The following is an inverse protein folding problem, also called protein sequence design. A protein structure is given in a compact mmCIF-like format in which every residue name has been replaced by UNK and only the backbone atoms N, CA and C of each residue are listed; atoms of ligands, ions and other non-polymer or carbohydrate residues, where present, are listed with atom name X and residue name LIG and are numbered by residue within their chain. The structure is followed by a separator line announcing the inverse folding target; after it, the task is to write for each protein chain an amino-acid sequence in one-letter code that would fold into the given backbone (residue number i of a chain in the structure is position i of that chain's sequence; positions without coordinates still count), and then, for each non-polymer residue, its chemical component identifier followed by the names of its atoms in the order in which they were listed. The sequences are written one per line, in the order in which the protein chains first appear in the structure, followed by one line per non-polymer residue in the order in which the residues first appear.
data_IF_350530152510
#
_entry.id   IF_350530152510
#
_cell.length_a   1.000
_cell.length_b   1.000
_cell.length_c   1.000
_cell.angle_alpha   90.00
_cell.angle_beta   90.00
_cell.angle_gamma   90.00
#
_symmetry.space_group_name_H-M   'P 1'
#
loop_
_entity.id
_entity.type
_entity.pdbx_description
1 polymer ?
#
# COMPACT_ATOMS: atom_id res chain seq x y z
N UNK A 1 40.82 -10.03 -29.67
CA UNK A 1 40.48 -8.92 -30.59
C UNK A 1 39.18 -8.56 -29.77
N UNK A 2 39.60 -7.03 -29.49
CA UNK A 2 38.66 -5.86 -28.81
C UNK A 2 37.56 -5.93 -29.69
N UNK A 3 36.59 -5.53 -29.39
CA UNK A 3 35.12 -5.12 -30.80
C UNK A 3 35.48 -3.77 -30.56
N UNK A 4 34.53 -3.21 -31.60
CA UNK A 4 34.33 -1.67 -32.57
C UNK A 4 33.97 -0.70 -31.12
N UNK A 5 33.04 -1.04 -30.16
CA UNK A 5 32.33 -0.67 -29.79
C UNK A 5 32.99 -0.49 -27.92
N UNK A 6 33.82 -1.35 -27.86
CA UNK A 6 34.78 -0.77 -26.78
C UNK A 6 35.83 -0.38 -26.81
N UNK A 7 36.83 -0.19 -28.20
CA UNK A 7 37.62 0.48 -28.64
C UNK A 7 37.00 1.76 -28.75
N UNK A 8 35.46 2.21 -28.82
CA UNK A 8 35.36 3.90 -28.97
C UNK A 8 34.72 4.30 -27.89
N UNK A 9 34.65 3.45 -26.97
CA UNK A 9 34.69 3.85 -25.30
C UNK A 9 35.90 4.32 -24.80
N UNK A 10 36.70 3.40 -24.67
CA UNK A 10 38.12 3.86 -24.60
C UNK A 10 38.55 4.86 -25.11
N UNK A 11 38.49 5.52 -26.42
CA UNK A 11 38.75 6.51 -27.12
C UNK A 11 37.56 8.00 -26.34
N UNK A 12 36.63 7.47 -26.03
CA UNK A 12 35.89 8.73 -25.06
C UNK A 12 35.09 9.04 -26.35
N UNK A 13 34.38 8.48 -27.29
CA UNK A 13 33.69 9.14 -28.23
C UNK A 13 32.35 8.41 -28.03
N UNK A 14 31.96 7.36 -27.28
CA UNK A 14 30.82 6.80 -27.08
C UNK A 14 30.72 6.88 -25.67
N UNK A 15 29.97 7.45 -24.85
CA UNK A 15 29.50 7.14 -23.41
C UNK A 15 28.58 6.10 -23.35
N UNK A 16 28.93 5.09 -22.23
CA UNK A 16 27.71 3.69 -22.03
C UNK A 16 26.65 4.81 -21.49
N UNK A 17 25.75 4.28 -22.08
CA UNK A 17 24.48 4.48 -21.43
C UNK A 17 24.29 4.45 -20.01
N UNK A 18 24.24 5.09 -18.94
CA UNK A 18 23.85 4.86 -17.68
C UNK A 18 22.41 4.58 -17.97
N UNK A 19 22.41 3.07 -17.81
CA UNK A 19 20.92 2.44 -17.26
C UNK A 19 20.32 2.86 -15.85
N UNK A 20 19.27 3.65 -15.98
CA UNK A 20 19.08 4.41 -14.68
C UNK A 20 18.54 2.61 -13.98
N UNK A 21 18.99 2.47 -12.93
CA UNK A 21 18.49 1.09 -12.46
C UNK A 21 17.20 2.08 -11.47
N UNK A 22 15.79 1.26 -12.21
CA UNK A 22 14.82 2.04 -11.33
C UNK A 22 15.02 1.34 -10.01
N UNK A 23 15.19 2.34 -8.95
CA UNK A 23 15.56 2.61 -7.97
C UNK A 23 14.12 2.75 -7.31
N UNK A 24 14.03 1.01 -7.21
CA UNK A 24 12.37 1.25 -6.15
C UNK A 24 12.32 1.96 -4.88
N UNK A 25 11.59 3.17 -4.87
CA UNK A 25 11.66 4.02 -3.84
C UNK A 25 11.28 3.36 -2.71
N UNK A 26 12.27 2.95 -1.49
CA UNK A 26 11.89 2.20 -0.59
C UNK A 26 11.47 3.23 0.39
N UNK A 27 10.78 4.20 0.43
CA UNK A 27 10.34 5.36 1.16
C UNK A 27 8.93 4.42 1.57
N UNK A 28 9.18 3.50 2.72
CA UNK A 28 7.80 3.06 3.34
C UNK A 28 7.02 4.77 4.06
N UNK A 29 5.85 4.82 3.12
CA UNK A 29 5.24 5.85 3.50
C UNK A 29 4.97 5.85 5.08
N UNK A 30 5.79 7.10 5.70
CA UNK A 30 5.37 7.80 6.89
C UNK A 30 3.68 7.48 7.18
N UNK A 31 3.09 7.49 6.19
CA UNK A 31 1.74 8.21 6.20
C UNK A 31 1.44 6.45 7.61
N UNK A 32 0.64 6.60 8.27
CA UNK A 32 -0.44 6.06 9.00
C UNK A 32 -1.33 5.45 7.58
N UNK A 33 -1.78 3.77 7.62
CA UNK A 33 -2.57 3.29 6.99
C UNK A 33 -3.66 3.85 6.94
N UNK A 34 -3.88 4.74 5.80
CA UNK A 34 -5.11 5.85 6.54
C UNK A 34 -6.78 4.72 5.97
N UNK A 35 -6.99 3.28 6.39
CA UNK A 35 -7.19 2.32 5.92
C UNK A 35 -8.54 2.23 7.33
N UNK A 36 -9.59 2.40 7.32
CA UNK A 36 -10.63 2.26 8.60
C UNK A 36 -10.44 0.89 8.41
N UNK A 37 -10.39 0.68 10.26
CA UNK A 37 -10.62 -1.43 10.47
C UNK A 37 -12.14 -1.84 10.32
N UNK A 38 -12.16 -2.93 9.82
CA UNK A 38 -13.43 -3.61 10.14
C UNK A 38 -14.07 -2.61 10.85
N UNK A 39 -14.14 -2.60 12.42
CA UNK A 39 -14.55 -1.97 13.51
C UNK A 39 -15.47 -0.65 12.98
N UNK A 40 -14.46 0.06 12.24
CA UNK A 40 -14.65 1.46 11.94
C UNK A 40 -15.21 1.26 10.94
N UNK A 41 -15.55 0.41 10.13
CA UNK A 41 -16.20 0.56 8.96
C UNK A 41 -17.77 0.36 9.19
N UNK A 42 -17.76 -1.11 9.92
CA UNK A 42 -19.01 -1.39 10.73
C UNK A 42 -19.70 -0.18 11.15
N UNK A 43 -19.61 0.33 12.07
CA UNK A 43 -19.80 1.67 12.38
C UNK A 43 -20.23 2.84 11.86
N UNK A 44 -19.49 2.96 10.58
CA UNK A 44 -19.36 3.61 9.67
C UNK A 44 -20.66 3.87 8.92
N UNK A 45 -20.77 2.37 8.81
CA UNK A 45 -22.18 2.13 8.17
C UNK A 45 -23.33 1.60 8.40
N UNK A 46 -23.50 1.83 9.57
CA UNK A 46 -24.49 1.41 10.97
C UNK A 46 -24.87 -0.34 10.92
N UNK A 47 -23.79 -0.76 10.61
CA UNK A 47 -24.03 -2.25 10.76
C UNK A 47 -23.92 -2.57 11.97
N UNK A 48 -22.92 -2.21 12.73
CA UNK A 48 -22.73 -2.48 14.13
C UNK A 48 -23.89 -2.09 15.32
N UNK A 49 -24.77 -1.52 15.15
CA UNK A 49 -25.83 -0.97 15.33
C UNK A 49 -26.66 -1.72 16.35
N UNK A 50 -26.42 -1.42 18.09
CA UNK A 50 -27.19 -2.05 19.13
C UNK A 50 -28.97 -2.37 18.66
N UNK A 51 -28.94 -3.61 18.83
CA UNK A 51 -30.34 -3.61 18.36
C UNK A 51 -30.89 -4.41 19.83
N UNK A 52 -32.39 -3.97 20.10
CA UNK A 52 -33.02 -4.13 21.37
C UNK A 52 -33.98 -5.03 20.91
N UNK A 53 -34.27 -5.82 21.61
CA UNK A 53 -35.52 -6.84 21.89
C UNK A 53 -36.21 -7.14 23.51
N UNK A 54 -37.51 -7.62 23.07
CA UNK A 54 -37.74 -8.20 24.51
C UNK A 54 -37.74 -9.52 24.41
N UNK A 55 -36.85 -9.89 25.91
CA UNK A 55 -37.24 -11.42 26.36
C UNK A 55 -38.08 -12.18 27.15
N UNK A 56 -37.73 -13.27 26.95
CA UNK A 56 -38.73 -14.51 27.96
C UNK A 56 -38.94 -13.00 29.22
N UNK A 57 -40.30 -12.76 29.47
CA UNK A 57 -40.43 -12.16 31.00
C UNK A 57 -40.74 -10.59 30.90
N UNK A 58 -40.56 -9.84 29.50
CA UNK A 58 -40.67 -8.82 28.80
C UNK A 58 -39.87 -7.60 29.05
N UNK A 59 -38.71 -7.78 29.65
CA UNK A 59 -37.69 -6.85 29.63
C UNK A 59 -37.27 -6.91 28.18
N UNK A 60 -36.75 -5.34 27.72
CA UNK A 60 -35.78 -5.39 26.88
C UNK A 60 -33.92 -5.69 27.33
N UNK A 61 -33.86 -6.45 26.19
CA UNK A 61 -31.96 -6.61 26.20
C UNK A 61 -31.65 -6.29 24.99
N UNK A 62 -30.50 -5.99 24.86
CA UNK A 62 -29.62 -5.89 23.65
C UNK A 62 -29.81 -7.31 23.01
N UNK A 63 -29.88 -7.84 21.69
CA UNK A 63 -29.55 -8.68 21.14
C UNK A 63 -28.33 -8.76 20.33
#
# INVERSE_FOLDING_TARGET
MKSIQEQLIEKGLVQPVKRDIEQKDARTSKRRNERLSEWDLRDLMGSNMPTYGRARGGAYRQR
#
